data_IF_825609374006
#
_entry.id   IF_825609374006
#
_cell.length_a   1.000
_cell.length_b   1.000
_cell.length_c   1.000
_cell.angle_alpha   90.00
_cell.angle_beta   90.00
_cell.angle_gamma   90.00
#
_symmetry.space_group_name_H-M   'P 1'
#
loop_
_entity.id
_entity.type
_entity.pdbx_description
1 polymer ?
#
# COMPACT_ATOMS: atom_id res chain seq x y z
N UNK A 1 90.50 52.16 -2.51
CA UNK A 1 89.77 52.67 -3.12
C UNK A 1 88.70 51.29 -2.99
N UNK A 2 87.40 51.27 -2.49
CA UNK A 2 86.22 50.76 -2.31
C UNK A 2 85.10 50.64 -3.55
N UNK A 3 84.51 49.98 -4.26
CA UNK A 3 83.16 50.06 -4.65
C UNK A 3 83.05 49.13 -5.16
N UNK A 4 82.34 48.21 -4.80
CA UNK A 4 80.54 47.41 -5.39
C UNK A 4 80.70 46.69 -6.65
N UNK A 5 80.45 45.64 -6.59
CA UNK A 5 79.09 45.08 -6.65
C UNK A 5 78.34 44.55 -8.21
N UNK A 6 78.26 43.43 -9.08
CA UNK A 6 77.43 43.00 -9.18
C UNK A 6 77.84 41.46 -9.21
N UNK A 7 77.48 40.81 -8.73
CA UNK A 7 78.01 39.18 -8.51
C UNK A 7 76.80 39.00 -8.95
N UNK A 8 75.82 38.68 -10.08
CA UNK A 8 74.50 38.04 -10.29
C UNK A 8 74.09 36.60 -9.70
N UNK A 9 73.31 37.24 -8.95
CA UNK A 9 72.78 36.37 -8.17
C UNK A 9 72.17 34.66 -8.76
N UNK A 10 72.58 33.83 -9.07
CA UNK A 10 72.00 32.97 -10.13
C UNK A 10 71.06 32.17 -9.06
N UNK A 11 69.72 32.71 -9.44
CA UNK A 11 68.47 32.21 -8.19
C UNK A 11 68.31 30.87 -9.04
N UNK A 12 68.52 30.10 -8.48
CA UNK A 12 68.17 28.43 -8.70
C UNK A 12 66.66 28.47 -7.95
N UNK A 13 66.02 29.01 -9.17
CA UNK A 13 64.53 28.76 -8.39
C UNK A 13 64.07 27.20 -8.72
N UNK A 14 64.46 26.04 -8.06
CA UNK A 14 64.41 25.01 -7.20
C UNK A 14 63.20 24.53 -6.58
N UNK A 15 62.08 24.11 -8.03
CA UNK A 15 60.80 23.88 -7.78
C UNK A 15 60.05 24.27 -6.98
N UNK A 16 60.00 25.62 -6.72
CA UNK A 16 58.82 26.24 -5.81
C UNK A 16 57.16 26.68 -6.21
N UNK A 17 56.47 25.46 -6.43
CA UNK A 17 55.43 25.47 -6.59
C UNK A 17 54.86 26.94 -5.39
N UNK A 18 53.88 27.50 -5.37
CA UNK A 18 53.50 28.35 -4.36
C UNK A 18 52.71 27.35 -3.70
N UNK A 19 52.84 27.57 -2.25
CA UNK A 19 52.85 26.40 -1.26
C UNK A 19 51.54 27.50 -0.80
N UNK A 20 50.33 27.72 -1.44
CA UNK A 20 49.34 28.33 -0.94
C UNK A 20 48.69 28.36 0.43
N UNK A 21 49.19 28.70 1.60
CA UNK A 21 48.59 28.16 3.08
C UNK A 21 46.90 27.37 2.54
N UNK A 22 47.08 26.39 2.94
CA UNK A 22 45.76 25.16 2.96
C UNK A 22 44.80 26.57 2.95
N UNK A 23 44.10 27.48 2.43
CA UNK A 23 42.74 27.93 2.94
C UNK A 23 42.09 26.91 2.94
N UNK A 24 41.17 26.29 3.69
CA UNK A 24 40.20 25.56 4.35
C UNK A 24 39.64 25.08 2.62
N UNK A 25 39.71 24.57 2.15
CA UNK A 25 38.87 23.82 1.43
C UNK A 25 37.65 23.60 1.82
N UNK A 26 36.38 24.95 0.89
CA UNK A 26 35.27 25.67 1.92
C UNK A 26 34.61 23.72 1.68
N UNK A 27 34.28 23.37 2.34
CA UNK A 27 33.24 21.79 1.80
C UNK A 27 32.04 22.71 2.19
N UNK A 28 31.68 23.79 1.27
CA UNK A 28 30.21 24.55 1.28
C UNK A 28 29.20 23.36 0.63
N UNK A 29 28.41 22.56 1.24
CA UNK A 29 27.53 22.06 0.24
C UNK A 29 27.34 22.23 -0.87
N UNK A 30 27.14 21.38 -1.84
CA UNK A 30 26.63 21.57 -2.84
C UNK A 30 25.52 22.25 -3.01
N UNK A 31 24.22 21.85 -2.05
CA UNK A 31 23.27 22.46 -2.26
C UNK A 31 23.27 23.42 -0.68
N UNK A 32 22.92 24.38 -0.57
CA UNK A 32 22.51 25.55 0.73
C UNK A 32 21.85 24.81 1.79
N UNK A 33 21.98 24.67 2.71
CA UNK A 33 21.86 24.43 4.06
C UNK A 33 20.31 24.76 4.23
N UNK A 34 20.37 26.03 4.02
CA UNK A 34 18.88 26.85 3.89
C UNK A 34 18.41 27.10 2.57
N UNK A 35 18.42 26.29 1.27
CA UNK A 35 17.79 26.13 0.22
C UNK A 35 16.24 25.64 0.21
N UNK A 36 15.76 26.60 -0.33
CA UNK A 36 13.91 26.09 -0.48
C UNK A 36 13.78 24.51 -1.55
N UNK A 37 14.92 24.08 -1.90
CA UNK A 37 14.77 22.99 -2.47
C UNK A 37 14.88 21.81 -1.06
N UNK A 38 15.30 22.08 -0.35
CA UNK A 38 15.97 20.82 1.10
C UNK A 38 14.28 20.71 1.35
N UNK A 39 13.62 22.07 2.06
CA UNK A 39 12.11 21.95 2.39
C UNK A 39 11.36 21.42 1.77
N UNK A 40 11.76 21.51 0.21
CA UNK A 40 10.11 21.15 -0.57
C UNK A 40 10.23 19.33 -0.96
N UNK A 41 11.55 18.78 -1.00
CA UNK A 41 11.57 17.76 -0.73
C UNK A 41 11.21 16.61 0.43
N UNK A 42 11.64 17.48 1.62
CA UNK A 42 10.90 16.99 2.91
C UNK A 42 9.34 17.29 2.83
N UNK A 43 9.20 18.28 2.22
CA UNK A 43 7.34 18.52 2.24
C UNK A 43 6.78 17.22 1.20
N UNK A 44 7.14 16.68 -0.16
CA UNK A 44 7.25 15.99 -1.15
C UNK A 44 7.17 14.98 -0.63
N UNK A 45 7.88 14.29 0.23
CA UNK A 45 8.01 12.78 1.20
C UNK A 45 6.73 12.50 2.24
N UNK A 46 6.53 14.16 2.94
CA UNK A 46 5.87 13.74 3.93
C UNK A 46 4.38 13.43 3.31
N UNK A 47 4.41 14.47 2.12
CA UNK A 47 2.56 14.05 1.48
C UNK A 47 2.71 12.56 0.64
N UNK A 48 3.45 12.17 0.25
CA UNK A 48 3.69 10.90 -0.52
C UNK A 48 3.44 9.96 0.52
N UNK A 49 3.86 9.68 1.95
CA UNK A 49 3.90 9.02 2.63
C UNK A 49 2.38 9.22 3.27
N UNK A 50 2.10 10.17 3.76
CA UNK A 50 0.70 10.48 3.91
C UNK A 50 -0.04 10.00 3.33
N UNK A 51 -0.06 10.32 1.89
CA UNK A 51 -1.03 9.54 0.72
C UNK A 51 -1.29 7.84 0.91
N UNK A 52 0.25 7.33 0.82
CA UNK A 52 0.62 5.93 0.99
C UNK A 52 -0.22 5.54 2.31
N UNK A 53 0.13 6.13 3.30
CA UNK A 53 -1.08 5.48 4.45
C UNK A 53 -2.31 5.63 4.92
N UNK A 54 -2.55 6.79 3.68
CA UNK A 54 -4.01 6.57 3.65
C UNK A 54 -4.67 5.65 2.85
N UNK A 55 -3.99 5.33 1.67
CA UNK A 55 -4.45 4.25 0.75
C UNK A 55 -4.46 3.25 1.88
N UNK A 56 -3.45 3.00 1.81
CA UNK A 56 -2.69 1.14 3.19
C UNK A 56 -4.34 1.14 3.82
N UNK A 57 -4.69 2.27 4.80
CA UNK A 57 -5.55 2.20 5.14
C UNK A 57 -7.30 1.97 5.11
N UNK A 58 -7.79 2.70 3.74
CA UNK A 58 -8.79 2.54 2.90
C UNK A 58 -8.64 0.84 2.40
N UNK A 59 -7.41 0.67 1.99
CA UNK A 59 -7.62 -0.62 1.58
C UNK A 59 -7.39 -1.93 2.57
N UNK A 60 -7.36 -1.50 3.52
CA UNK A 60 -7.19 -2.43 5.21
C UNK A 60 -9.00 -3.02 5.53
N UNK A 61 -9.67 -1.20 5.35
CA UNK A 61 -11.11 -1.51 5.35
C UNK A 61 -11.43 -1.95 4.57
N UNK A 62 -11.73 -1.64 3.25
CA UNK A 62 -12.33 -2.82 2.06
C UNK A 62 -12.13 -4.26 2.19
N UNK A 63 -10.62 -4.09 2.17
CA UNK A 63 -10.18 -6.07 2.40
C UNK A 63 -11.29 -6.46 3.83
N UNK A 64 -11.37 -5.94 4.70
CA UNK A 64 -11.99 -6.67 6.15
C UNK A 64 -13.33 -6.85 5.71
N UNK A 65 -14.15 -5.76 5.08
CA UNK A 65 -15.55 -6.05 4.74
C UNK A 65 -15.85 -6.95 3.78
N UNK A 66 -15.14 -6.97 2.59
CA UNK A 66 -15.33 -7.75 1.55
C UNK A 66 -14.95 -9.33 1.95
N UNK A 67 -13.83 -9.46 3.13
CA UNK A 67 -13.97 -10.63 4.00
C UNK A 67 -14.73 -11.17 4.84
N UNK A 68 -15.63 -10.28 4.87
CA UNK A 68 -16.85 -10.61 6.20
C UNK A 68 -18.01 -10.95 4.93
N UNK A 69 -17.98 -10.05 4.04
CA UNK A 69 -19.22 -10.85 2.91
C UNK A 69 -19.31 -11.80 2.33
N UNK A 70 -17.85 -12.45 2.13
CA UNK A 70 -17.12 -13.76 1.39
C UNK A 70 -17.72 -14.43 2.43
N UNK A 71 -17.21 -14.43 3.53
CA UNK A 71 -17.90 -15.60 4.31
C UNK A 71 -19.26 -15.21 4.33
N UNK A 72 -20.08 -14.73 4.66
CA UNK A 72 -21.82 -14.72 4.34
C UNK A 72 -22.23 -15.96 3.72
N UNK A 73 -21.62 -15.09 2.21
CA UNK A 73 -22.10 -16.07 1.20
C UNK A 73 -21.36 -17.61 1.03
N UNK A 74 -19.89 -17.39 1.65
CA UNK A 74 -19.61 -19.01 1.21
C UNK A 74 -20.60 -20.06 2.76
N UNK A 75 -21.39 -18.99 3.24
CA UNK A 75 -22.16 -19.86 4.36
C UNK A 75 -23.46 -20.54 3.98
N UNK A 76 -23.63 -19.66 3.04
CA UNK A 76 -25.40 -19.82 2.00
C UNK A 76 -25.12 -21.29 1.11
N UNK A 77 -26.47 -21.96 1.57
CA UNK A 77 -25.85 -23.44 0.54
C UNK A 77 -27.68 -23.39 0.20
N UNK A 78 -28.05 -23.33 -1.30
CA UNK A 78 -29.18 -23.52 -2.46
C UNK A 78 -29.44 -24.88 -2.74
N UNK A 79 -31.05 -25.69 -1.98
CA UNK A 79 -31.31 -26.75 -2.85
C UNK A 79 -32.71 -26.08 -3.36
N UNK A 80 -32.30 -26.48 -4.62
CA UNK A 80 -33.50 -26.93 -5.82
C UNK A 80 -34.23 -28.01 -5.61
N UNK A 81 -35.85 -27.75 -4.70
CA UNK A 81 -36.97 -29.30 -5.28
C UNK A 81 -37.69 -29.34 -6.14
N UNK A 82 -37.24 -30.21 -7.24
CA UNK A 82 -37.69 -30.28 -8.82
C UNK A 82 -39.14 -31.42 -8.83
N UNK A 83 -40.05 -30.43 -9.18
CA UNK A 83 -41.41 -30.75 -8.95
C UNK A 83 -40.91 -32.08 -9.46
N UNK A 84 -42.10 -33.70 -9.33
CA UNK A 84 -42.06 -34.36 -10.06
C UNK A 84 -44.09 -34.87 -10.26
N UNK A 85 -43.96 -35.81 -11.03
CA UNK A 85 -45.47 -35.96 -11.35
C UNK A 85 -46.01 -36.59 -10.21
N UNK A 86 -47.26 -36.21 -9.75
CA UNK A 86 -47.81 -37.28 -8.56
C UNK A 86 -47.67 -36.53 -7.31
N UNK A 87 -46.56 -35.83 -7.17
CA UNK A 87 -46.23 -35.44 -5.55
C UNK A 87 -46.61 -34.18 -5.56
N UNK A 88 -46.47 -33.65 -4.09
CA UNK A 88 -46.88 -32.49 -3.54
C UNK A 88 -45.35 -32.08 -3.29
N UNK A 89 -45.36 -30.49 -4.31
CA UNK A 89 -44.05 -30.00 -4.36
C UNK A 89 -43.90 -29.37 -2.65
N UNK A 90 -44.79 -28.65 -2.11
CA UNK A 90 -44.82 -27.89 -0.70
C UNK A 90 -44.54 -29.17 0.31
N UNK A 91 -45.18 -29.95 0.36
CA UNK A 91 -44.96 -31.07 1.19
C UNK A 91 -43.26 -31.64 1.04
N UNK A 92 -42.83 -31.88 -0.02
CA UNK A 92 -41.56 -32.34 -0.12
C UNK A 92 -40.72 -31.15 -0.05
N UNK A 93 -41.07 -29.95 -0.28
CA UNK A 93 -40.24 -28.36 0.64
C UNK A 93 -39.99 -28.79 2.04
N UNK A 94 -41.16 -28.80 2.61
CA UNK A 94 -41.15 -28.68 4.04
C UNK A 94 -39.83 -30.06 4.50
N UNK A 95 -40.42 -31.23 4.05
CA UNK A 95 -39.83 -32.16 4.45
C UNK A 95 -37.84 -32.18 4.13
N UNK A 96 -37.53 -31.44 3.09
CA UNK A 96 -36.53 -31.17 3.13
C UNK A 96 -35.92 -30.02 4.01
N UNK A 97 -36.79 -28.78 4.34
CA UNK A 97 -36.93 -27.79 5.36
C UNK A 97 -35.99 -28.59 6.35
N UNK A 98 -36.79 -29.06 7.36
CA UNK A 98 -37.10 -30.24 8.32
C UNK A 98 -35.89 -30.92 8.38
N UNK A 99 -35.25 -31.95 7.21
CA UNK A 99 -34.32 -33.03 7.02
C UNK A 99 -32.55 -31.48 7.75
N UNK A 100 -32.65 -30.71 6.57
CA UNK A 100 -31.32 -29.82 7.00
C UNK A 100 -31.56 -29.09 8.40
N UNK A 101 -32.87 -28.82 8.91
CA UNK A 101 -32.43 -28.13 10.46
C UNK A 101 -32.34 -28.87 11.34
N UNK A 102 -32.47 -30.06 11.31
CA UNK A 102 -32.05 -31.37 11.89
C UNK A 102 -29.81 -31.61 11.67
N UNK A 103 -29.36 -31.12 10.80
CA UNK A 103 -28.35 -31.41 10.26
C UNK A 103 -27.24 -30.27 11.35
N UNK A 104 -26.08 -31.03 12.07
CA UNK A 104 -25.26 -29.95 13.10
C UNK A 104 -24.47 -28.93 11.96
N UNK A 105 -24.69 -27.97 12.39
CA UNK A 105 -23.80 -26.54 11.82
C UNK A 105 -25.08 -25.72 11.01
N UNK A 106 -25.97 -26.25 10.48
CA UNK A 106 -27.30 -25.31 10.20
C UNK A 106 -27.82 -24.55 10.92
N UNK A 107 -27.52 -22.85 10.77
CA UNK A 107 -28.16 -22.48 11.51
C UNK A 107 -29.85 -21.48 11.39
N UNK A 108 -30.23 -21.82 10.02
CA UNK A 108 -31.42 -21.34 10.01
C UNK A 108 -31.90 -22.27 7.94
N UNK A 109 -33.04 -22.15 8.40
CA UNK A 109 -33.20 -22.88 6.93
C UNK A 109 -34.99 -21.94 6.15
N UNK A 110 -34.30 -21.11 5.44
CA UNK A 110 -35.42 -20.37 4.74
C UNK A 110 -36.02 -21.31 3.73
N UNK A 111 -37.24 -21.72 3.51
CA UNK A 111 -37.98 -22.36 2.18
C UNK A 111 -38.63 -21.38 2.11
N UNK A 112 -38.59 -21.50 0.31
CA UNK A 112 -39.18 -20.65 -0.53
C UNK A 112 -41.16 -20.92 -1.15
N UNK A 113 -41.99 -20.29 -1.56
CA UNK A 113 -42.50 -20.92 -2.06
C UNK A 113 -42.37 -20.70 -3.70
N UNK A 114 -43.21 -21.36 -4.22
CA UNK A 114 -43.47 -21.21 -5.43
C UNK A 114 -43.44 -19.59 -5.98
N UNK A 115 -44.21 -19.27 -5.55
CA UNK A 115 -44.52 -17.80 -6.16
C UNK A 115 -43.33 -16.72 -5.66
N UNK A 116 -42.59 -16.90 -4.40
CA UNK A 116 -41.41 -16.37 -4.07
C UNK A 116 -39.88 -16.54 -4.72
N UNK A 117 -39.90 -17.93 -5.17
CA UNK A 117 -39.00 -18.54 -5.73
C UNK A 117 -39.34 -17.81 -7.61
N UNK A 118 -40.88 -17.32 -8.26
CA UNK A 118 -40.47 -17.06 -9.17
C UNK A 118 -40.90 -15.58 -9.37
N UNK A 119 -40.39 -15.11 -8.08
CA UNK A 119 -39.85 -13.34 -7.94
C UNK A 119 -38.43 -13.40 -8.16
N UNK A 120 -37.94 -14.01 -7.90
CA UNK A 120 -35.90 -14.07 -8.25
C UNK A 120 -35.76 -14.33 -9.26
N UNK A 121 -36.62 -14.67 -11.05
CA UNK A 121 -36.21 -14.84 -12.16
C UNK A 121 -36.69 -14.06 -13.00
#
# INVERSE_FOLDING_TARGET
>A
MNRTDDRGVLVDLGQERPQLPARARNMSPIVPRASIHGRALVAVVAIMTFLASMTTGTVLLVSASAAEWQSDVASEITIQVRPQAGRDLERDTAAVAEAMRAQAGIVEVKPFSKEESGKLL
#
